data_IF_494827931180
#
_entry.id   IF_494827931180
#
_cell.length_a   1.000
_cell.length_b   1.000
_cell.length_c   1.000
_cell.angle_alpha   90.00
_cell.angle_beta   90.00
_cell.angle_gamma   90.00
#
_symmetry.space_group_name_H-M   'P 1'
#
loop_
_entity.id
_entity.type
_entity.pdbx_description
1 polymer ?
#
# COMPACT_ATOMS: atom_id res chain seq x y z
N UNK A 1 17.23 -4.59 2.77
CA UNK A 1 17.25 -3.83 1.37
C UNK A 1 15.56 -3.61 1.12
N UNK A 2 15.24 -2.25 0.29
CA UNK A 2 13.62 -2.09 0.26
C UNK A 2 13.51 -3.03 -0.89
N UNK A 3 12.37 -3.70 -0.91
CA UNK A 3 12.05 -3.93 -2.42
C UNK A 3 11.95 -3.17 -3.59
N UNK A 4 12.27 -4.16 -5.03
CA UNK A 4 11.63 -3.21 -5.73
C UNK A 4 10.31 -3.06 -5.98
N UNK A 5 9.65 -3.36 -5.47
CA UNK A 5 7.96 -3.22 -5.60
C UNK A 5 7.33 -2.64 -4.24
N UNK A 6 8.54 -1.93 -3.68
CA UNK A 6 7.59 -0.70 -2.27
C UNK A 6 6.86 0.12 -2.71
N UNK A 7 6.21 0.88 -2.04
CA UNK A 7 5.01 1.64 -2.06
C UNK A 7 5.69 3.17 -3.06
N UNK A 8 6.79 3.54 -1.79
CA UNK A 8 7.97 4.47 -2.37
C UNK A 8 8.60 4.70 -3.67
N UNK A 9 8.48 3.50 -3.67
CA UNK A 9 9.36 3.07 -5.52
C UNK A 9 8.32 3.43 -6.43
N UNK A 10 7.02 2.85 -6.13
CA UNK A 10 6.57 2.56 -7.15
C UNK A 10 5.92 3.88 -7.28
N UNK A 11 4.88 4.70 -6.49
CA UNK A 11 4.36 5.60 -6.70
C UNK A 11 5.06 7.22 -6.05
N UNK A 12 5.37 7.82 -6.78
CA UNK A 12 5.43 9.48 -6.09
C UNK A 12 4.54 10.25 -5.53
N UNK A 13 3.39 9.85 -5.89
CA UNK A 13 2.06 10.43 -4.84
C UNK A 13 1.16 9.63 -4.23
N UNK A 14 0.33 9.82 -3.06
CA UNK A 14 -1.04 8.93 -2.85
C UNK A 14 -1.65 8.96 -3.87
N UNK A 15 -2.29 10.06 -4.54
CA UNK A 15 -3.17 9.36 -6.09
C UNK A 15 -2.57 9.09 -7.12
N UNK A 16 -1.15 9.31 -7.06
CA UNK A 16 -0.66 7.75 -8.05
C UNK A 16 -0.92 6.40 -7.76
N UNK A 17 -0.77 6.52 -6.17
CA UNK A 17 -0.75 4.92 -5.79
C UNK A 17 -2.12 4.41 -6.14
N UNK A 18 -3.00 5.11 -5.79
CA UNK A 18 -4.88 4.96 -5.51
C UNK A 18 -5.17 4.70 -6.90
N UNK A 19 -4.84 5.31 -7.95
CA UNK A 19 -5.21 5.28 -9.14
C UNK A 19 -4.43 3.64 -9.80
N UNK A 20 -3.22 3.51 -9.42
CA UNK A 20 -2.60 1.87 -10.11
C UNK A 20 -3.43 0.96 -9.14
N UNK A 21 -3.86 1.24 -8.23
CA UNK A 21 -4.14 -0.54 -7.01
C UNK A 21 -5.72 -0.35 -7.97
N UNK A 22 -6.58 0.63 -8.24
CA UNK A 22 -7.77 0.79 -8.96
C UNK A 22 -7.78 0.26 -10.27
N UNK A 23 -6.36 0.28 -11.23
CA UNK A 23 -6.33 0.00 -11.84
C UNK A 23 -6.14 -1.62 -11.91
N UNK A 24 -5.53 -2.02 -11.19
CA UNK A 24 -5.38 -3.58 -10.87
C UNK A 24 -6.63 -4.28 -9.81
N UNK A 25 -7.18 -3.76 -9.75
CA UNK A 25 -8.86 -4.05 -8.85
C UNK A 25 -8.24 -4.49 -7.43
N UNK A 26 -7.37 -3.99 -7.01
CA UNK A 26 -6.98 -4.31 -6.12
C UNK A 26 -7.75 -3.55 -4.34
N UNK A 27 -8.97 -2.85 -4.77
CA UNK A 27 -9.95 -2.58 -3.97
C UNK A 27 -10.78 -3.59 -3.52
N UNK A 28 -11.49 -4.20 -2.01
CA UNK A 28 -12.13 -5.25 -1.97
C UNK A 28 -13.99 -4.39 -2.20
N UNK A 29 -14.81 -5.34 -1.96
CA UNK A 29 -16.11 -4.95 -2.18
C UNK A 29 -16.65 -3.71 -1.32
N UNK A 30 -15.67 -3.42 0.16
CA UNK A 30 -16.23 -2.58 1.12
C UNK A 30 -15.03 -0.97 1.03
N UNK A 31 -14.32 -1.19 -0.39
CA UNK A 31 -13.33 -0.15 -1.21
C UNK A 31 -11.99 -0.34 -0.15
N UNK A 32 -11.35 -1.00 0.46
CA UNK A 32 -10.32 -1.51 0.98
C UNK A 32 -9.44 -1.94 0.44
N UNK A 33 -8.36 -1.40 0.10
CA UNK A 33 -6.79 -1.76 0.45
C UNK A 33 -6.48 -2.59 0.58
N UNK A 34 -5.87 -3.79 0.59
CA UNK A 34 -5.17 -4.64 1.16
C UNK A 34 -3.50 -4.32 0.80
N UNK A 35 -2.47 -3.86 1.48
CA UNK A 35 -0.92 -4.33 1.07
C UNK A 35 -0.13 -5.07 2.08
N UNK A 36 0.38 -5.92 1.12
CA UNK A 36 1.33 -6.91 1.02
C UNK A 36 2.73 -6.17 2.13
N UNK A 37 3.01 -6.82 3.32
CA UNK A 37 4.28 -6.33 4.01
C UNK A 37 5.15 -7.49 3.93
N UNK A 38 6.19 -7.57 3.55
CA UNK A 38 7.26 -8.41 3.40
C UNK A 38 8.61 -7.91 4.58
N UNK A 39 8.58 -8.82 6.12
CA UNK A 39 9.49 -9.16 7.19
C UNK A 39 9.80 -10.17 7.42
N UNK A 40 9.53 -10.41 8.15
CA UNK A 40 9.86 -12.17 8.42
C UNK A 40 8.69 -13.63 8.39
N UNK A 41 7.36 -12.84 8.12
CA UNK A 41 6.07 -13.40 7.70
C UNK A 41 5.44 -12.33 6.92
N UNK A 42 4.46 -13.18 5.81
CA UNK A 42 3.79 -12.85 4.84
C UNK A 42 3.04 -11.91 5.70
N UNK A 43 2.47 -10.61 5.98
CA UNK A 43 1.29 -10.02 6.41
C UNK A 43 0.68 -8.89 5.64
N UNK A 44 -0.35 -8.54 5.74
CA UNK A 44 -1.32 -7.71 4.94
C UNK A 44 -1.80 -6.48 5.90
N UNK A 45 -1.90 -5.36 6.01
CA UNK A 45 -2.19 -3.68 6.05
C UNK A 45 -3.60 -3.82 5.03
N UNK A 46 -4.49 -3.64 5.78
CA UNK A 46 -5.94 -2.92 5.27
C UNK A 46 -6.25 -1.41 5.69
N UNK A 47 -6.59 -1.10 4.21
CA UNK A 47 -6.17 0.27 4.84
C UNK A 47 -7.47 0.82 3.71
N UNK A 48 -8.76 1.83 4.37
CA UNK A 48 -9.48 2.06 3.62
C UNK A 48 -9.62 3.15 2.12
N UNK A 49 -10.06 3.40 1.26
CA UNK A 49 -9.95 4.50 -0.09
C UNK A 49 -10.18 5.75 0.45
N UNK A 50 -10.85 5.89 1.20
CA UNK A 50 -11.81 6.93 1.61
C UNK A 50 -10.77 7.58 2.99
N UNK A 51 -10.03 7.02 3.48
CA UNK A 51 -8.88 6.97 4.46
C UNK A 51 -7.44 7.51 3.30
N UNK A 52 -7.28 7.08 2.28
CA UNK A 52 -6.24 7.29 1.03
C UNK A 52 -6.51 8.08 0.33
N UNK A 53 -7.55 8.93 0.49
CA UNK A 53 -8.34 10.06 -0.47
C UNK A 53 -8.51 11.35 0.63
N UNK A 54 -8.26 11.19 1.80
CA UNK A 54 -8.21 12.07 3.38
C UNK A 54 -7.13 12.27 2.83
N UNK A 55 -5.83 11.68 3.14
CA UNK A 55 -4.54 11.90 3.45
C UNK A 55 -3.76 12.54 1.91
N UNK A 56 -4.43 11.78 0.70
CA UNK A 56 -4.03 12.68 -0.32
C UNK A 56 -4.83 14.22 -0.24
N UNK A 57 -5.81 14.95 0.13
CA UNK A 57 -6.68 15.92 0.35
C UNK A 57 -6.20 16.46 1.18
N UNK A 58 -5.40 16.16 2.42
CA UNK A 58 -4.22 16.89 2.95
C UNK A 58 -3.26 17.29 2.77
N UNK A 59 -2.89 16.68 1.29
CA UNK A 59 -1.04 17.60 0.91
C UNK A 59 -0.27 16.24 1.64
N UNK A 60 -1.12 15.23 2.04
CA UNK A 60 0.08 14.16 2.58
C UNK A 60 1.12 13.68 1.43
N UNK A 61 2.41 13.29 1.83
CA UNK A 61 3.14 12.85 0.81
C UNK A 61 3.20 11.22 1.11
N UNK A 62 3.88 10.65 -0.17
CA UNK A 62 4.10 9.20 -0.18
C UNK A 62 5.04 8.31 1.05
N UNK A 63 6.24 8.71 1.22
CA UNK A 63 7.01 9.08 3.05
C UNK A 63 5.98 8.91 3.77
N UNK A 64 5.46 10.38 3.93
CA UNK A 64 4.33 10.29 5.29
C UNK A 64 3.51 8.81 5.44
N UNK A 65 3.00 8.65 4.12
CA UNK A 65 2.09 7.50 4.40
C UNK A 65 3.07 6.11 4.52
N UNK A 66 4.11 5.70 4.11
CA UNK A 66 4.75 4.65 4.38
C UNK A 66 5.51 5.02 6.04
N UNK A 67 5.57 5.87 6.23
CA UNK A 67 6.01 6.28 7.90
C UNK A 67 4.65 5.84 8.49
N UNK A 68 3.26 6.33 8.67
CA UNK A 68 2.47 5.88 8.73
C UNK A 68 1.93 4.88 8.84
N UNK A 69 1.85 4.03 7.64
CA UNK A 69 1.71 2.63 7.79
C UNK A 69 2.80 1.52 8.60
N UNK A 70 3.74 2.43 8.77
CA UNK A 70 4.96 1.77 10.12
C UNK A 70 4.34 1.71 11.19
N UNK A 71 4.16 2.97 11.58
CA UNK A 71 3.63 3.11 13.01
C UNK A 71 2.23 2.44 13.18
N UNK A 72 1.36 2.01 11.88
CA UNK A 72 -0.03 1.13 12.23
C UNK A 72 0.57 0.02 12.86
N UNK A 73 1.79 -0.54 11.85
CA UNK A 73 2.15 -2.01 11.89
C UNK A 73 3.12 -1.93 13.06
N UNK A 74 3.31 -0.65 14.12
CA UNK A 74 4.35 -1.11 15.58
C UNK A 74 2.95 -1.39 16.32
N UNK A 75 1.50 -0.35 16.52
CA UNK A 75 0.99 -1.24 17.02
C UNK A 75 0.14 -2.23 17.51
N UNK A 76 1.12 -2.97 16.38
CA UNK A 76 0.93 -4.40 16.19
C UNK A 76 2.25 -4.64 17.24
N UNK A 77 2.61 -5.57 18.01
CA UNK A 77 3.93 -6.13 18.65
C UNK A 77 4.71 -6.80 18.06
N UNK A 78 5.27 -6.26 17.36
CA UNK A 78 6.04 -6.32 15.81
C UNK A 78 7.54 -6.04 15.91
N UNK A 79 8.47 -6.43 15.97
CA UNK A 79 10.05 -6.41 16.33
C UNK A 79 10.86 -5.25 14.92
N UNK A 80 11.88 -4.61 15.80
CA UNK A 80 12.35 -3.20 14.92
C UNK A 80 13.11 -3.77 13.86
N UNK A 81 12.57 -4.34 12.64
CA UNK A 81 12.56 -4.98 11.25
C UNK A 81 12.22 -3.40 10.29
N UNK A 82 12.68 -3.01 9.25
CA UNK A 82 12.35 -2.32 8.65
C UNK A 82 10.97 -3.00 7.48
N UNK A 83 9.91 -2.03 7.51
CA UNK A 83 8.86 -2.66 6.98
C UNK A 83 8.84 -2.24 5.21
N UNK A 84 8.42 -3.09 4.79
CA UNK A 84 8.91 -3.42 3.09
C UNK A 84 7.20 -3.64 2.86
N UNK A 85 6.58 -2.18 2.28
CA UNK A 85 5.10 -2.28 2.11
C UNK A 85 5.41 -2.56 0.62
N UNK A 86 4.47 -3.59 -0.08
CA UNK A 86 4.67 -3.69 -1.24
C UNK A 86 3.70 -3.12 -2.13
N UNK A 87 4.23 -2.67 -3.21
CA UNK A 87 3.02 -2.60 -4.10
C UNK A 87 2.23 -3.40 -4.66
N UNK A 88 0.35 -3.52 -4.99
CA UNK A 88 -0.09 -4.79 -5.33
C UNK A 88 0.18 -5.47 -6.81
N UNK A 89 0.71 -6.37 -7.32
CA UNK A 89 1.08 -6.69 -8.33
C UNK A 89 -0.52 -6.35 -9.42
N UNK A 90 -0.37 -6.06 -10.52
CA UNK A 90 -1.25 -5.92 -11.72
C UNK A 90 -1.92 -7.61 -11.60
N UNK A 91 -3.32 -7.68 -11.37
CA UNK A 91 -4.09 -8.57 -11.77
C UNK A 91 -4.39 -8.35 -13.38
N UNK A 92 -3.04 -9.50 -13.72
CA UNK A 92 -2.94 -9.80 -15.61
C UNK A 92 -4.72 -9.99 -15.78
N UNK A 93 -5.16 -8.77 -16.10
CA UNK A 93 -6.44 -8.99 -17.69
C UNK A 93 -6.43 -9.66 -18.54
N UNK A 94 -6.26 -11.22 -17.90
CA UNK A 94 -6.16 -11.93 -19.29
C UNK A 94 -7.42 -11.79 -20.43
N UNK A 95 -6.93 -10.77 -21.72
CA UNK A 95 -7.79 -11.06 -22.43
C UNK A 95 -7.37 -12.41 -23.66
N UNK A 96 -9.05 -12.47 -22.84
CA UNK A 96 -9.57 -13.50 -23.98
C UNK A 96 -9.31 -12.99 -25.43
N UNK A 97 -8.78 -13.31 -26.04
CA UNK A 97 -8.85 -13.20 -27.41
C UNK A 97 -10.16 -13.44 -28.33
#
# INVERSE_FOLDING_TARGET
>A
MISKNNITRCAKTIKQLINRCESYGEFDKEGNLHLAVEKTETSSLKISKDKLNEWDSSGMSILELHQKLEVQAEDCVWSDASLDIQMPKPKLRIKIF
#
